data_IF_777152171556
#
_entry.id   IF_777152171556
#
_cell.length_a   1.000
_cell.length_b   1.000
_cell.length_c   1.000
_cell.angle_alpha   90.00
_cell.angle_beta   90.00
_cell.angle_gamma   90.00
#
_symmetry.space_group_name_H-M   'P 1'
#
loop_
_entity.id
_entity.type
_entity.pdbx_description
1 polymer ?
#
# COMPACT_ATOMS: atom_id res chain seq x y z
N UNK A 1 8.50 7.95 -14.27
CA UNK A 1 7.65 6.89 -14.59
C UNK A 1 8.28 5.36 -14.28
N UNK A 2 8.08 4.57 -13.27
CA UNK A 2 8.92 3.18 -13.20
C UNK A 2 7.91 2.22 -12.74
N UNK A 3 7.62 1.15 -13.56
CA UNK A 3 6.71 -0.01 -13.61
C UNK A 3 7.28 -1.35 -13.53
N UNK A 4 6.05 -1.95 -12.08
CA UNK A 4 7.28 -2.90 -12.32
C UNK A 4 5.84 -4.30 -12.23
N UNK A 5 5.89 -5.20 -12.87
CA UNK A 5 4.41 -6.28 -13.31
C UNK A 5 5.28 -7.79 -13.04
N UNK A 6 4.01 -8.36 -12.74
CA UNK A 6 4.61 -9.73 -12.79
C UNK A 6 5.50 -10.62 -12.30
N UNK A 7 6.26 -11.11 -13.34
CA UNK A 7 7.49 -11.89 -12.78
C UNK A 7 8.87 -11.27 -12.07
N UNK A 8 8.73 -9.76 -12.32
CA UNK A 8 9.95 -9.12 -12.15
C UNK A 8 9.76 -8.60 -10.81
N UNK A 9 8.23 -8.78 -10.42
CA UNK A 9 8.37 -7.80 -8.94
C UNK A 9 8.51 -8.39 -7.56
N UNK A 10 10.03 -8.46 -8.13
CA UNK A 10 10.76 -8.97 -6.67
C UNK A 10 11.21 -8.13 -5.51
N UNK A 11 11.50 -8.53 -4.45
CA UNK A 11 12.22 -7.72 -3.36
C UNK A 11 13.49 -7.42 -3.39
N UNK A 12 14.43 -7.51 -3.92
CA UNK A 12 15.56 -7.25 -4.35
C UNK A 12 15.54 -5.56 -5.45
N UNK A 13 14.15 -6.24 -6.39
CA UNK A 13 14.03 -5.09 -7.59
C UNK A 13 13.42 -4.10 -7.16
N UNK A 14 12.07 -4.14 -6.11
CA UNK A 14 11.24 -3.55 -5.34
C UNK A 14 12.18 -2.23 -4.36
N UNK A 15 12.90 -2.93 -3.43
CA UNK A 15 13.90 -2.41 -2.54
C UNK A 15 15.10 -1.18 -3.08
N UNK A 16 15.88 -1.92 -4.37
CA UNK A 16 16.70 -1.08 -5.00
C UNK A 16 15.74 0.47 -5.80
N UNK A 17 14.84 -0.07 -6.26
CA UNK A 17 13.94 0.81 -6.64
C UNK A 17 13.41 2.07 -5.97
N UNK A 18 12.90 1.68 -4.75
CA UNK A 18 12.75 2.22 -3.80
C UNK A 18 13.39 3.08 -3.15
N UNK A 19 15.05 2.73 -2.71
CA UNK A 19 16.13 3.31 -2.24
C UNK A 19 16.83 4.16 -3.22
N UNK A 20 16.64 3.57 -4.76
CA UNK A 20 17.23 5.28 -5.37
C UNK A 20 16.18 5.98 -5.86
N UNK A 21 15.08 5.73 -5.71
CA UNK A 21 13.84 6.56 -5.98
C UNK A 21 14.17 8.04 -5.39
N UNK A 22 13.76 6.93 -3.79
CA UNK A 22 13.46 7.88 -2.58
C UNK A 22 14.69 8.46 -1.80
N UNK A 23 15.31 7.85 -1.87
CA UNK A 23 16.85 8.35 -0.78
C UNK A 23 18.01 9.11 -2.29
N UNK A 24 18.16 8.90 -3.25
CA UNK A 24 19.37 9.25 -4.18
C UNK A 24 18.27 10.15 -5.14
N UNK A 25 17.51 10.10 -5.27
CA UNK A 25 16.95 10.96 -6.42
C UNK A 25 15.88 11.99 -6.44
N UNK A 26 15.32 11.82 -5.07
CA UNK A 26 14.19 13.06 -4.88
C UNK A 26 14.89 13.77 -4.34
N UNK A 27 14.42 15.10 -4.47
CA UNK A 27 14.77 16.63 -4.57
C UNK A 27 13.90 17.34 -3.52
N UNK A 28 13.94 18.13 -2.69
CA UNK A 28 13.43 18.90 -2.37
C UNK A 28 11.98 20.21 -3.44
N UNK A 29 10.72 19.41 -2.99
CA UNK A 29 10.20 19.91 -3.99
C UNK A 29 9.67 19.24 -4.45
N UNK A 30 10.18 17.77 -4.37
CA UNK A 30 9.14 16.48 -5.56
C UNK A 30 8.15 16.13 -5.08
N UNK A 31 7.30 15.64 -5.22
CA UNK A 31 6.24 14.51 -5.15
C UNK A 31 6.32 13.50 -5.12
N UNK A 32 6.03 12.12 -4.67
CA UNK A 32 6.44 10.77 -5.00
C UNK A 32 5.06 10.07 -4.58
N UNK A 33 4.23 9.36 -5.73
CA UNK A 33 3.61 8.37 -5.50
C UNK A 33 4.22 7.19 -6.10
N UNK A 34 3.77 5.99 -4.65
CA UNK A 34 4.13 4.85 -4.77
C UNK A 34 2.44 4.19 -4.69
N UNK A 35 1.92 3.29 -5.71
CA UNK A 35 0.99 2.54 -6.03
C UNK A 35 1.70 0.92 -6.03
N UNK A 36 0.94 0.65 -5.40
CA UNK A 36 1.14 -1.04 -5.07
C UNK A 36 -0.04 -2.11 -5.42
N UNK A 37 -0.76 -2.96 -5.84
CA UNK A 37 -1.20 -3.84 -6.15
C UNK A 37 -1.06 -5.07 -5.65
N UNK A 38 -1.59 -5.96 -5.15
CA UNK A 38 -1.08 -7.30 -4.73
C UNK A 38 -1.19 -7.49 -3.20
N UNK A 39 -0.49 -8.36 -2.94
CA UNK A 39 -1.08 -9.47 -1.83
C UNK A 39 -0.46 -8.40 -0.35
N UNK A 40 -1.08 -8.66 0.67
CA UNK A 40 -0.09 -7.91 2.12
C UNK A 40 -0.59 -8.81 3.30
N UNK A 41 -0.05 -9.20 4.17
CA UNK A 41 -0.50 -9.51 5.05
C UNK A 41 0.25 -8.50 6.85
N UNK A 42 0.04 -9.43 8.15
CA UNK A 42 0.17 -8.98 9.01
C UNK A 42 0.87 -9.78 9.87
N UNK A 43 2.61 -9.72 10.05
CA UNK A 43 2.93 -10.55 11.04
C UNK A 43 2.37 -10.42 12.32
N UNK A 44 1.88 -11.49 12.94
CA UNK A 44 0.60 -11.82 14.00
C UNK A 44 1.82 -11.86 15.40
N UNK A 45 3.18 -11.75 15.43
CA UNK A 45 4.47 -11.83 16.34
C UNK A 45 4.06 -10.07 16.85
N UNK A 46 4.65 -9.34 15.78
CA UNK A 46 4.96 -7.91 15.70
C UNK A 46 3.90 -6.63 15.47
N UNK A 47 2.69 -7.73 15.03
CA UNK A 47 1.72 -6.62 14.86
C UNK A 47 2.19 -5.93 13.60
N UNK A 48 3.18 -5.98 12.81
CA UNK A 48 3.49 -5.29 11.69
C UNK A 48 3.09 -5.34 10.47
N UNK A 49 3.22 -4.38 9.36
CA UNK A 49 2.13 -5.15 8.05
C UNK A 49 3.66 -5.24 6.88
N UNK A 50 3.33 -6.36 5.73
CA UNK A 50 3.87 -6.49 5.05
C UNK A 50 3.26 -6.74 3.40
N UNK A 51 3.90 -5.95 2.78
CA UNK A 51 3.64 -6.58 1.26
C UNK A 51 4.14 -7.53 0.37
N UNK A 52 3.62 -8.45 -0.15
CA UNK A 52 4.02 -9.44 -0.71
C UNK A 52 4.09 -9.13 -2.33
N UNK A 53 5.47 -9.64 -2.19
CA UNK A 53 6.65 -9.93 -3.97
C UNK A 53 6.35 -11.23 -4.55
N UNK A 54 6.43 -11.19 -6.14
CA UNK A 54 6.66 -12.40 -6.44
C UNK A 54 7.22 -13.47 -5.95
N UNK A 55 8.68 -13.42 -5.04
CA UNK A 55 9.64 -14.26 -4.48
C UNK A 55 9.22 -14.51 -2.63
N UNK A 56 7.86 -13.61 -2.47
CA UNK A 56 8.37 -13.30 -1.12
C UNK A 56 7.40 -15.49 -0.40
N UNK A 57 7.91 -15.51 0.71
CA UNK A 57 7.31 -16.51 0.94
C UNK A 57 6.91 -16.53 2.61
N UNK A 58 5.88 -16.74 2.71
CA UNK A 58 5.09 -16.46 4.25
C UNK A 58 5.54 -17.28 5.71
N UNK A 59 6.49 -18.31 5.61
CA UNK A 59 7.25 -18.33 6.47
C UNK A 59 8.47 -17.55 6.57
N UNK A 60 8.97 -16.84 5.84
CA UNK A 60 10.11 -15.98 6.07
C UNK A 60 9.93 -14.67 5.84
N UNK A 61 9.42 -13.49 6.29
CA UNK A 61 9.20 -12.08 6.46
C UNK A 61 10.63 -11.64 5.80
N UNK A 62 11.81 -12.49 5.69
CA UNK A 62 12.84 -11.47 4.74
C UNK A 62 13.06 -11.42 3.64
N UNK A 63 11.98 -12.18 2.87
CA UNK A 63 11.67 -11.84 1.28
C UNK A 63 10.07 -11.45 1.03
N UNK A 64 9.82 -10.35 1.97
CA UNK A 64 8.67 -9.77 1.76
C UNK A 64 9.51 -8.33 2.31
N UNK A 65 8.10 -7.46 1.81
CA UNK A 65 8.37 -5.32 1.80
C UNK A 65 7.84 -5.96 3.35
N UNK A 66 8.57 -5.47 4.26
CA UNK A 66 8.01 -4.48 5.97
C UNK A 66 7.39 -3.23 5.34
N UNK A 67 6.50 -2.67 5.73
CA UNK A 67 6.29 -1.82 6.00
C UNK A 67 6.75 -0.64 7.22
N UNK A 68 7.21 -1.33 8.04
CA UNK A 68 7.93 -0.44 9.08
C UNK A 68 9.26 0.00 8.53
N UNK A 69 10.18 -1.15 8.13
CA UNK A 69 11.43 -0.71 7.52
C UNK A 69 11.11 0.24 6.65
N UNK A 70 10.30 0.32 5.74
CA UNK A 70 10.10 1.48 4.65
C UNK A 70 9.87 2.52 5.25
N UNK A 71 8.87 2.64 6.31
CA UNK A 71 8.56 3.93 6.94
C UNK A 71 10.02 4.53 7.68
N UNK A 72 10.45 3.87 8.28
CA UNK A 72 11.63 3.89 9.34
C UNK A 72 12.64 3.95 8.32
N UNK A 73 12.92 3.92 7.12
CA UNK A 73 14.33 4.22 6.79
C UNK A 73 14.28 4.68 5.42
N UNK A 74 13.01 4.69 4.73
CA UNK A 74 12.71 5.78 3.49
C UNK A 74 11.69 6.77 3.73
N UNK A 75 11.30 6.71 4.16
CA UNK A 75 10.15 8.00 4.23
C UNK A 75 10.51 8.77 4.80
N UNK A 76 11.56 8.92 5.72
CA UNK A 76 11.78 9.91 7.27
C UNK A 76 13.44 10.54 6.78
N UNK A 77 13.78 9.58 5.73
CA UNK A 77 15.19 9.80 4.99
C UNK A 77 15.12 10.62 4.08
N UNK A 78 14.08 10.54 2.69
CA UNK A 78 13.61 11.17 1.68
C UNK A 78 13.21 12.69 1.50
N UNK A 79 13.99 13.12 0.57
CA UNK A 79 13.93 14.65 0.57
C UNK A 79 12.43 15.06 -0.31
N UNK A 80 11.88 14.27 -0.52
CA UNK A 80 10.82 14.68 -0.69
C UNK A 80 9.82 15.56 -0.14
N UNK A 81 8.99 16.66 -0.96
CA UNK A 81 8.05 17.28 0.09
C UNK A 81 7.18 16.18 0.25
N UNK A 82 6.97 16.13 -0.73
CA UNK A 82 5.50 14.96 -0.40
C UNK A 82 5.43 13.24 -0.62
N UNK A 83 5.23 12.99 -0.17
CA UNK A 83 4.53 10.97 -0.43
C UNK A 83 3.57 10.86 -0.16
N UNK A 84 3.22 9.97 -1.13
CA UNK A 84 1.53 9.30 -1.07
C UNK A 84 1.75 8.21 -1.71
N UNK A 85 1.92 7.29 -0.36
CA UNK A 85 1.73 5.20 -0.70
C UNK A 85 0.34 5.51 -1.03
N UNK A 86 -0.39 4.42 -2.03
CA UNK A 86 -1.64 3.64 -2.28
C UNK A 86 -1.38 2.30 -2.36
N UNK A 87 -1.92 1.62 -1.30
CA UNK A 87 -1.83 0.43 -1.30
C UNK A 87 -3.12 -0.62 -1.82
N UNK A 88 -3.06 -1.20 -2.75
CA UNK A 88 -4.56 -1.92 -2.98
C UNK A 88 -4.36 -2.93 -2.89
N UNK A 89 -4.62 -3.40 -1.57
CA UNK A 89 -4.20 -5.37 -1.26
C UNK A 89 -5.32 -5.89 -0.43
N UNK A 90 -5.05 -7.12 -0.97
CA UNK A 90 -6.08 -8.05 -0.27
C UNK A 90 -5.06 -8.52 0.93
N UNK A 91 -6.08 -8.12 1.80
CA UNK A 91 -5.65 -8.50 3.16
C UNK A 91 -5.42 -10.36 3.00
N UNK A 92 -4.62 -10.96 3.40
CA UNK A 92 -4.69 -12.50 3.48
C UNK A 92 -4.48 -12.60 4.81
N UNK A 93 -4.95 -14.12 5.66
CA UNK A 93 -4.51 -14.61 6.84
C UNK A 93 -5.42 -15.49 7.93
N UNK A 94 -4.88 -16.53 8.40
CA UNK A 94 -5.81 -16.52 9.34
C UNK A 94 -6.24 -15.97 10.77
N UNK A 95 -5.51 -15.30 11.36
CA UNK A 95 -5.45 -14.26 12.13
C UNK A 95 -6.60 -12.99 12.32
N UNK A 96 -6.23 -12.93 10.33
CA UNK A 96 -7.24 -11.53 10.23
C UNK A 96 -8.40 -11.98 10.51
N UNK A 97 -8.97 -12.91 9.84
CA UNK A 97 -10.28 -14.17 9.62
C UNK A 97 -10.63 -13.92 11.51
N UNK A 98 -9.68 -14.49 12.81
CA UNK A 98 -10.21 -14.53 13.98
C UNK A 98 -10.18 -13.44 14.06
N UNK A 99 -9.98 -12.26 14.25
CA UNK A 99 -9.97 -10.82 14.79
C UNK A 99 -11.09 -9.87 14.50
N UNK A 100 -11.59 -11.14 12.87
CA UNK A 100 -12.97 -9.85 12.63
C UNK A 100 -14.08 -9.50 13.69
N UNK A 101 -14.71 -8.54 13.85
CA UNK A 101 -15.44 -8.32 14.00
C UNK A 101 -17.27 -7.55 13.32
N UNK A 102 -16.96 -7.38 11.96
CA UNK A 102 -17.31 -6.92 10.76
C UNK A 102 -17.12 -7.16 9.92
N UNK A 103 -17.62 -7.57 8.56
CA UNK A 103 -17.37 -7.22 7.19
C UNK A 103 -16.49 -6.14 6.89
N UNK A 104 -16.47 -4.98 7.66
CA UNK A 104 -16.23 -3.50 7.98
C UNK A 104 -14.99 -3.43 8.85
N UNK A 105 -14.54 -4.39 9.05
CA UNK A 105 -13.25 -4.40 10.30
C UNK A 105 -12.34 -4.21 9.72
N UNK A 106 -11.30 -3.09 9.77
CA UNK A 106 -9.95 -3.27 9.03
C UNK A 106 -9.10 -2.86 10.08
N UNK A 107 -8.48 -3.72 10.50
CA UNK A 107 -7.32 -3.78 11.23
C UNK A 107 -6.42 -3.11 10.44
N UNK A 108 -5.48 -1.62 10.71
CA UNK A 108 -4.87 -0.67 10.27
C UNK A 108 -3.59 -1.96 8.99
N UNK A 109 -3.34 -2.04 7.92
CA UNK A 109 -2.01 -2.65 7.45
C UNK A 109 -0.68 -2.06 8.16
N UNK A 110 -1.03 -0.70 9.04
CA UNK A 110 0.04 0.10 9.67
C UNK A 110 -0.24 -0.32 10.82
N UNK A 111 1.03 -0.87 11.22
CA UNK A 111 1.06 -0.72 12.96
C UNK A 111 1.54 0.17 13.64
N UNK A 112 0.97 0.09 14.99
CA UNK A 112 1.53 1.60 15.60
C UNK A 112 2.90 2.19 15.49
N UNK A 113 3.47 1.08 15.66
CA UNK A 113 5.20 2.15 14.93
C UNK A 113 4.90 2.97 13.82
N UNK A 114 4.16 2.17 12.54
CA UNK A 114 4.27 3.52 11.53
C UNK A 114 3.06 4.06 11.44
N UNK A 115 2.05 4.45 12.23
CA UNK A 115 1.50 4.94 12.71
C UNK A 115 2.19 6.30 13.54
N UNK A 116 2.85 5.98 14.25
CA UNK A 116 3.61 7.39 15.13
C UNK A 116 4.82 7.54 13.79
N UNK A 117 5.36 7.29 13.03
CA UNK A 117 6.03 7.77 12.04
C UNK A 117 5.30 8.72 11.05
N UNK A 118 4.10 8.23 10.41
CA UNK A 118 3.41 9.26 9.77
C UNK A 118 2.55 10.50 10.53
N UNK A 119 2.69 10.04 11.84
CA UNK A 119 1.65 11.08 12.90
C UNK A 119 2.78 12.33 12.54
N UNK A 120 4.23 11.88 13.04
CA UNK A 120 5.56 12.88 13.24
C UNK A 120 5.48 13.14 11.69
N UNK A 121 5.77 13.09 10.34
CA UNK A 121 5.74 13.07 9.35
C UNK A 121 4.13 13.89 8.51
N UNK A 122 3.90 14.71 8.43
CA UNK A 122 2.37 15.07 8.07
C UNK A 122 2.40 15.30 6.50
N UNK A 123 3.34 15.02 5.64
CA UNK A 123 3.41 15.22 4.23
C UNK A 123 3.84 13.64 4.12
N UNK A 124 3.94 12.32 4.86
CA UNK A 124 3.62 11.33 4.28
C UNK A 124 2.62 10.59 3.99
N UNK A 125 1.47 10.42 3.36
CA UNK A 125 0.55 10.17 3.51
C UNK A 125 0.08 8.40 2.66
N UNK A 126 -0.29 7.99 3.65
CA UNK A 126 -0.48 5.73 3.21
C UNK A 126 -2.33 6.34 2.75
N UNK A 127 -2.77 5.49 2.14
CA UNK A 127 -3.86 5.09 1.67
C UNK A 127 -4.20 3.70 1.39
N UNK A 128 -5.47 2.80 1.79
CA UNK A 128 -4.88 1.38 1.58
C UNK A 128 -6.43 1.16 1.30
N UNK A 129 -6.76 0.06 0.19
CA UNK A 129 -8.49 -0.65 0.21
C UNK A 129 -8.37 -1.50 1.42
N UNK A 130 -9.30 -1.34 1.92
CA UNK A 130 -9.66 -2.41 3.06
C UNK A 130 -10.61 -3.49 2.37
N UNK A 131 -10.08 -3.99 2.26
CA UNK A 131 -10.99 -5.29 1.70
C UNK A 131 -10.70 -6.61 2.31
N UNK A 132 -10.88 -7.11 3.92
CA UNK A 132 -10.82 -7.84 4.65
C UNK A 132 -11.74 -8.93 3.94
N UNK A 133 -10.64 -10.41 3.58
CA UNK A 133 -11.20 -11.75 2.92
C UNK A 133 -12.06 -11.43 2.18
N UNK A 134 -12.32 -10.71 1.26
CA UNK A 134 -12.60 -10.22 -0.35
C UNK A 134 -12.11 -10.83 -1.17
N UNK A 135 -12.09 -12.12 -1.66
CA UNK A 135 -11.37 -12.53 -3.51
C UNK A 135 -12.55 -11.75 -3.63
N UNK A 136 -12.02 -10.24 -4.04
CA UNK A 136 -12.34 -9.42 -5.20
C UNK A 136 -11.41 -10.27 -6.04
N UNK A 137 -12.40 -10.43 -7.65
CA UNK A 137 -11.72 -10.70 -8.53
C UNK A 137 -10.37 -9.48 -9.25
N UNK A 138 -9.74 -9.88 -9.82
CA UNK A 138 -8.69 -9.10 -10.70
C UNK A 138 -9.33 -8.02 -11.09
N UNK A 139 -9.95 -8.60 -12.00
CA UNK A 139 -10.94 -7.62 -12.75
C UNK A 139 -12.03 -7.43 -12.29
N UNK A 140 -12.15 -5.75 -11.57
CA UNK A 140 -13.39 -5.47 -11.72
C UNK A 140 -14.17 -4.72 -13.03
N UNK A 141 -14.95 -3.81 -12.74
CA UNK A 141 -15.26 -2.95 -14.31
C UNK A 141 -14.04 -2.52 -15.01
N UNK A 142 -13.76 -2.93 -16.35
CA UNK A 142 -13.20 -2.59 -17.26
C UNK A 142 -11.72 -2.86 -17.37
N UNK A 143 -11.83 -4.42 -16.15
CA UNK A 143 -10.29 -4.92 -15.91
C UNK A 143 -9.28 -4.15 -14.97
N UNK A 144 -10.30 -2.94 -14.14
CA UNK A 144 -9.32 -2.53 -13.07
C UNK A 144 -9.95 -3.39 -11.78
N UNK A 145 -9.16 -3.16 -10.51
CA UNK A 145 -9.60 -3.30 -9.21
C UNK A 145 -10.36 -1.77 -9.07
N UNK A 146 -11.37 -2.63 -8.02
CA UNK A 146 -12.41 -1.47 -7.71
C UNK A 146 -11.48 -0.22 -6.64
N UNK A 147 -10.94 0.23 -6.12
CA UNK A 147 -9.98 0.97 -5.80
C UNK A 147 -9.32 2.18 -6.73
N UNK A 148 -9.11 1.39 -8.00
CA UNK A 148 -8.11 2.21 -8.79
C UNK A 148 -9.15 2.57 -9.55
N UNK A 149 -10.22 1.82 -10.30
CA UNK A 149 -11.40 2.03 -10.59
C UNK A 149 -12.13 3.53 -10.35
N UNK A 150 -12.59 3.54 -8.84
CA UNK A 150 -13.18 4.76 -7.69
C UNK A 150 -12.11 5.78 -7.73
N UNK A 151 -10.96 5.31 -7.64
CA UNK A 151 -9.95 6.55 -7.80
C UNK A 151 -10.00 7.09 -9.29
N UNK A 152 -10.02 6.81 -10.17
CA UNK A 152 -9.66 7.39 -11.51
C UNK A 152 -11.56 8.09 -12.04
N UNK A 153 -12.56 7.47 -11.67
CA UNK A 153 -13.48 8.01 -11.74
C UNK A 153 -14.08 9.14 -10.76
N UNK A 154 -13.34 9.44 -9.60
CA UNK A 154 -12.90 11.08 -8.56
C UNK A 154 -12.04 11.81 -9.09
N UNK A 155 -10.60 10.96 -9.83
CA UNK A 155 -9.77 12.40 -10.27
C UNK A 155 -10.10 13.12 -11.07
N UNK A 156 -10.89 12.45 -11.91
CA UNK A 156 -11.64 12.81 -13.54
C UNK A 156 -12.81 13.35 -13.32
N UNK A 157 -13.20 13.34 -12.00
CA UNK A 157 -14.64 14.38 -11.49
C UNK A 157 -15.89 13.93 -12.03
N UNK A 158 -15.57 12.57 -11.94
CA UNK A 158 -17.32 12.26 -12.31
C UNK A 158 -18.03 11.83 -12.05
N UNK A 159 -17.59 11.61 -10.27
CA UNK A 159 -18.24 11.29 -9.41
C UNK A 159 -19.23 12.47 -8.77
N UNK A 160 -19.08 13.99 -9.79
CA UNK A 160 -19.45 15.33 -8.44
C UNK A 160 -20.86 15.21 -9.20
N UNK A 161 -21.58 14.82 -10.21
CA UNK A 161 -22.56 14.08 -11.27
C UNK A 161 -23.43 13.42 -10.66
N UNK A 162 -23.85 13.06 -9.60
CA UNK A 162 -25.06 11.99 -9.15
C UNK A 162 -25.79 12.81 -7.38
N UNK A 163 -25.56 13.99 -7.51
CA UNK A 163 -26.65 14.34 -6.57
C UNK A 163 -27.34 15.75 -6.52
N UNK A 164 -27.84 15.60 -7.80
CA UNK A 164 -28.61 16.50 -8.08
C UNK A 164 -30.05 15.53 -9.02
N UNK A 165 -30.96 15.24 -8.29
CA UNK A 165 -32.46 15.19 -9.54
C UNK A 165 -33.20 13.86 -8.52
N UNK A 166 -34.53 13.83 -8.55
CA UNK A 166 -35.65 15.09 -8.36
C UNK A 166 -35.52 14.97 -6.89
#
# INVERSE_FOLDING_TARGET
MQLVQGQHATKELIESLITQIYLHKAEEGDSILLYFAGHAFIDERSGEGYLALTNSRYQDLSTCLSLHSFAQHVLTHSRASQVLCIFDCFQTGQIWNMRRTSPYDSKPLLGNSVLSILQSQPNRLFMSSCRGNERAPEAGERGLGPLAHQMILGLCGQQLIRQQGP
#
